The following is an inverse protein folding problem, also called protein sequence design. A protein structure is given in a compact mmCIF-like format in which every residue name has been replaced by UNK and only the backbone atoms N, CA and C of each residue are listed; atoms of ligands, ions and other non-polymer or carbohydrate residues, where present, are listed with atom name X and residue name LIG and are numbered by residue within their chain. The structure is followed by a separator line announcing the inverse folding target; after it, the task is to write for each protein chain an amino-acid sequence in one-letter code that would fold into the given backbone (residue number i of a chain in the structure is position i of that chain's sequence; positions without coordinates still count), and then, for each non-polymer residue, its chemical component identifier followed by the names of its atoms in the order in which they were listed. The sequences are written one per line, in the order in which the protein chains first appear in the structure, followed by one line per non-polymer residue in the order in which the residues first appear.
data_IF_970492236086
#
_entry.id   IF_970492236086
#
_cell.length_a   1.000
_cell.length_b   1.000
_cell.length_c   1.000
_cell.angle_alpha   90.00
_cell.angle_beta   90.00
_cell.angle_gamma   90.00
#
_symmetry.space_group_name_H-M   'P 1'
#
loop_
_entity.id
_entity.type
_entity.pdbx_description
1 polymer ?
#
# COMPACT_ATOMS: atom_id res chain seq x y z
N UNK A 1 -17.35 6.50 40.02
CA UNK A 1 -18.79 6.49 39.18
C UNK A 1 -19.89 5.19 39.03
N UNK A 2 -20.81 4.69 39.94
CA UNK A 2 -21.55 3.36 39.81
C UNK A 2 -22.23 3.71 38.61
N UNK A 3 -22.78 1.94 38.09
CA UNK A 3 -23.48 1.70 37.09
C UNK A 3 -25.40 1.92 37.45
N UNK A 4 -25.58 2.59 38.63
CA UNK A 4 -26.98 2.82 38.68
C UNK A 4 -27.27 4.13 38.01
N UNK A 5 -26.53 4.88 37.52
CA UNK A 5 -26.62 6.24 36.50
C UNK A 5 -26.81 5.83 35.30
N UNK A 6 -25.80 4.98 34.45
CA UNK A 6 -26.44 4.45 33.44
C UNK A 6 -27.53 3.39 33.28
N UNK A 7 -28.02 2.87 34.47
CA UNK A 7 -29.12 2.19 34.55
C UNK A 7 -30.68 3.62 34.70
N UNK A 8 -30.25 3.89 35.19
CA UNK A 8 -31.39 4.92 34.94
C UNK A 8 -31.48 5.94 33.37
N UNK A 9 -30.58 6.21 32.90
CA UNK A 9 -30.30 6.62 31.64
C UNK A 9 -30.75 6.05 31.00
N UNK A 10 -30.96 4.45 30.85
CA UNK A 10 -31.11 3.64 29.68
C UNK A 10 -32.29 3.86 30.02
N UNK A 11 -33.09 3.32 31.41
CA UNK A 11 -34.43 3.23 31.56
C UNK A 11 -35.72 4.22 31.30
N UNK A 12 -34.68 5.61 31.19
CA UNK A 12 -35.77 6.65 30.77
C UNK A 12 -35.86 6.88 28.92
N UNK A 13 -35.46 5.99 28.38
CA UNK A 13 -34.92 5.80 26.64
C UNK A 13 -36.21 4.98 26.89
N UNK A 14 -37.21 4.17 26.94
CA UNK A 14 -38.29 2.96 26.85
C UNK A 14 -39.50 3.00 26.74
N UNK A 15 -39.41 4.27 27.55
CA UNK A 15 -41.14 4.63 27.67
C UNK A 15 -42.04 5.99 27.08
N UNK A 16 -40.71 6.79 26.57
CA UNK A 16 -41.64 7.83 25.16
C UNK A 16 -41.44 7.47 24.02
N UNK A 17 -42.87 7.07 24.04
CA UNK A 17 -43.28 7.63 22.99
C UNK A 17 -43.39 8.57 21.64
N UNK A 18 -42.93 8.98 21.52
CA UNK A 18 -42.43 9.98 20.44
C UNK A 18 -44.13 10.87 20.43
N UNK A 19 -44.15 11.92 21.01
CA UNK A 19 -45.03 12.68 21.06
C UNK A 19 -45.15 13.48 20.24
N UNK A 20 -46.27 13.52 18.89
CA UNK A 20 -46.47 14.22 17.89
C UNK A 20 -46.19 15.53 17.76
N UNK A 21 -46.34 16.29 19.39
CA UNK A 21 -45.83 17.61 19.54
C UNK A 21 -44.39 18.09 19.56
N UNK A 22 -43.36 17.44 19.78
CA UNK A 22 -42.06 16.99 19.45
C UNK A 22 -42.10 17.11 18.12
N UNK A 23 -42.62 16.96 17.25
CA UNK A 23 -41.81 16.66 15.91
C UNK A 23 -42.46 18.45 15.22
N UNK A 24 -43.89 18.85 15.76
CA UNK A 24 -44.02 20.38 15.50
C UNK A 24 -43.31 21.18 15.51
N UNK A 25 -43.15 20.97 17.07
CA UNK A 25 -42.18 22.19 17.73
C UNK A 25 -40.30 21.96 17.08
N UNK A 26 -40.09 20.62 16.91
CA UNK A 26 -39.10 20.27 15.97
C UNK A 26 -38.69 21.70 14.48
N UNK A 27 -40.09 20.90 14.11
CA UNK A 27 -40.41 21.47 12.86
C UNK A 27 -40.59 23.19 12.26
N UNK A 28 -41.82 23.47 13.58
CA UNK A 28 -41.60 24.91 13.79
C UNK A 28 -39.99 25.64 14.06
N UNK A 29 -38.82 25.21 14.50
CA UNK A 29 -37.65 25.89 14.73
C UNK A 29 -36.87 25.70 13.68
N UNK A 30 -37.12 24.27 12.75
CA UNK A 30 -36.51 24.41 11.55
C UNK A 30 -37.07 25.43 10.51
N UNK A 31 -38.44 25.51 10.65
CA UNK A 31 -38.81 26.44 9.78
C UNK A 31 -38.72 27.86 10.24
N UNK A 32 -38.76 28.36 11.36
CA UNK A 32 -38.01 30.18 11.87
C UNK A 32 -36.79 29.54 11.56
N UNK A 33 -35.92 28.70 11.89
CA UNK A 33 -34.22 28.77 11.26
C UNK A 33 -33.98 28.75 9.99
N UNK A 34 -35.28 27.93 8.72
CA UNK A 34 -34.93 28.52 7.44
C UNK A 34 -35.22 30.04 7.33
N UNK A 35 -35.86 30.31 7.67
CA UNK A 35 -36.71 32.02 7.29
C UNK A 35 -35.70 32.66 7.95
N UNK A 36 -35.06 32.32 9.04
CA UNK A 36 -33.62 33.67 9.01
C UNK A 36 -32.93 33.50 8.39
N UNK A 37 -32.10 32.17 7.33
CA UNK A 37 -31.73 31.69 6.62
C UNK A 37 -32.01 32.76 5.20
N UNK A 38 -32.76 32.94 5.01
CA UNK A 38 -33.88 33.05 4.06
C UNK A 38 -33.69 35.04 3.94
N UNK A 39 -34.00 35.69 5.14
CA UNK A 39 -33.79 36.99 5.50
C UNK A 39 -32.32 37.23 5.33
N UNK A 40 -31.22 36.89 5.74
CA UNK A 40 -29.80 37.32 5.66
C UNK A 40 -29.66 37.87 4.06
N UNK A 41 -29.72 39.12 4.53
CA UNK A 41 -29.07 39.74 2.77
C UNK A 41 -27.87 39.34 2.35
N UNK A 42 -28.22 39.11 0.79
CA UNK A 42 -26.98 38.23 0.20
C UNK A 42 -25.74 39.22 0.51
N UNK A 43 -24.89 39.16 1.09
CA UNK A 43 -23.39 39.85 1.20
C UNK A 43 -22.82 39.28 0.05
N UNK A 44 -22.93 40.56 -0.87
CA UNK A 44 -22.20 40.20 -2.04
C UNK A 44 -20.97 39.16 -2.26
N UNK A 45 -20.74 37.91 -2.18
CA UNK A 45 -19.53 37.01 -1.61
C UNK A 45 -18.81 37.27 -3.26
N UNK A 46 -17.50 37.19 -2.75
CA UNK A 46 -16.76 37.44 -4.22
C UNK A 46 -16.96 35.81 -4.92
N UNK A 47 -17.44 36.26 -6.19
CA UNK A 47 -17.80 35.44 -7.10
C UNK A 47 -16.51 34.27 -7.33
N UNK A 48 -16.21 33.31 -6.96
CA UNK A 48 -15.55 32.51 -7.71
C UNK A 48 -15.58 31.84 -8.47
N UNK A 49 -15.36 32.01 -9.59
CA UNK A 49 -15.20 31.73 -10.93
C UNK A 49 -15.51 30.26 -11.39
N UNK A 50 -16.38 30.07 -11.96
CA UNK A 50 -17.18 28.41 -12.21
C UNK A 50 -16.31 27.81 -12.29
N UNK A 51 -14.82 27.88 -12.99
CA UNK A 51 -13.85 27.31 -13.00
C UNK A 51 -13.08 26.79 -12.16
N UNK A 52 -12.92 27.48 -10.89
CA UNK A 52 -12.21 27.14 -9.90
C UNK A 52 -12.64 26.12 -9.19
N UNK A 53 -14.26 25.66 -8.84
CA UNK A 53 -14.92 25.13 -8.77
C UNK A 53 -14.63 23.64 -9.52
N UNK A 54 -14.51 23.38 -10.67
CA UNK A 54 -14.02 22.53 -11.64
C UNK A 54 -12.86 22.01 -11.24
N UNK A 55 -12.33 23.22 -10.96
CA UNK A 55 -10.54 22.91 -10.75
C UNK A 55 -10.39 21.96 -9.37
N UNK A 56 -11.11 22.92 -8.67
CA UNK A 56 -10.82 22.04 -7.09
C UNK A 56 -11.52 20.85 -7.03
N UNK A 57 -12.87 20.43 -7.57
CA UNK A 57 -13.44 19.08 -7.80
C UNK A 57 -12.15 18.03 -8.64
N UNK A 58 -11.87 18.82 -9.58
CA UNK A 58 -10.79 17.79 -10.20
C UNK A 58 -9.40 17.47 -9.47
N UNK A 59 -8.91 18.46 -8.52
CA UNK A 59 -7.76 18.37 -7.86
C UNK A 59 -8.25 17.22 -6.56
N UNK A 60 -9.45 17.48 -5.97
CA UNK A 60 -9.94 16.43 -5.08
C UNK A 60 -10.04 15.21 -5.65
N UNK A 61 -10.76 14.95 -6.37
CA UNK A 61 -10.61 13.81 -7.25
C UNK A 61 -9.21 13.37 -7.11
N UNK A 62 -8.33 13.52 -8.18
CA UNK A 62 -6.69 13.59 -7.99
C UNK A 62 -6.20 13.00 -6.52
N UNK A 63 -6.40 13.78 -5.83
CA UNK A 63 -5.42 13.72 -4.11
C UNK A 63 -6.77 12.08 -3.75
N UNK A 64 -7.73 12.09 -3.75
CA UNK A 64 -8.33 11.27 -3.13
C UNK A 64 -7.74 9.52 -3.83
N UNK A 65 -7.87 9.88 -5.77
CA UNK A 65 -7.29 9.02 -6.46
C UNK A 65 -5.60 8.43 -6.11
N UNK A 66 -5.01 9.38 -5.67
CA UNK A 66 -3.60 9.29 -5.03
C UNK A 66 -3.11 8.49 -3.65
N UNK A 67 -4.18 9.17 -3.06
CA UNK A 67 -4.55 8.91 -1.26
C UNK A 67 -4.79 6.75 -1.36
N UNK A 68 -5.79 6.55 -2.75
CA UNK A 68 -6.03 5.24 -2.80
C UNK A 68 -5.06 4.08 -2.99
N UNK A 69 -3.73 5.22 -4.23
CA UNK A 69 -3.10 3.83 -4.46
C UNK A 69 -1.57 3.87 -3.54
N UNK A 70 -1.40 4.71 -2.33
CA UNK A 70 -0.44 4.82 -1.63
C UNK A 70 -1.26 4.37 -0.13
N UNK A 71 -2.20 4.15 -0.39
CA UNK A 71 -3.08 3.43 0.97
C UNK A 71 -2.05 1.84 1.60
N UNK A 72 -1.76 2.19 2.76
CA UNK A 72 -1.12 1.11 3.87
C UNK A 72 -2.30 0.00 3.96
N UNK A 73 -1.71 -1.44 4.90
CA UNK A 73 -2.80 -2.05 5.55
C UNK A 73 -3.51 -1.22 6.90
N UNK A 74 -2.81 -0.68 7.56
CA UNK A 74 -3.57 0.37 8.56
C UNK A 74 -4.86 1.39 8.19
N UNK A 75 -4.72 2.00 6.98
CA UNK A 75 -5.87 2.37 6.56
C UNK A 75 -6.93 1.77 5.84
N UNK A 76 -8.12 2.93 5.76
CA UNK A 76 -9.51 2.04 5.08
C UNK A 76 -9.67 2.53 3.67
N UNK A 77 -8.64 3.05 3.27
CA UNK A 77 -9.08 2.51 2.18
C UNK A 77 -7.71 1.78 1.17
N UNK A 78 -7.22 0.53 1.75
CA UNK A 78 -6.55 -0.26 1.95
C UNK A 78 -7.19 -0.93 0.26
N UNK A 79 -8.51 -1.60 0.87
CA UNK A 79 -9.47 -2.27 0.62
C UNK A 79 -9.79 -2.05 -1.07
N UNK A 80 -9.77 -0.78 -1.08
CA UNK A 80 -9.66 -0.13 -2.48
C UNK A 80 -8.62 -0.05 -3.41
N UNK A 81 -7.46 0.06 -2.70
CA UNK A 81 -6.54 -0.02 -3.42
C UNK A 81 -6.26 -1.77 -3.78
N UNK A 82 -6.41 -2.73 -2.97
CA UNK A 82 -6.21 -4.20 -3.70
C UNK A 82 -7.54 -4.25 -4.72
N UNK A 83 -8.44 -3.51 -4.70
CA UNK A 83 -9.30 -3.76 -5.44
C UNK A 83 -9.48 -3.10 -6.71
N UNK A 84 -8.46 -2.04 -7.08
CA UNK A 84 -7.96 -1.69 -8.19
C UNK A 84 -6.50 -2.14 -8.71
N UNK A 85 -5.56 -2.48 -7.62
CA UNK A 85 -4.24 -3.14 -8.45
C UNK A 85 -4.82 -4.90 -9.24
N UNK A 86 -5.83 -5.55 -8.42
CA UNK A 86 -6.79 -6.62 -8.89
C UNK A 86 -7.09 -6.75 -10.07
N UNK A 87 -7.77 -4.89 -10.33
CA UNK A 87 -8.17 -4.83 -12.08
C UNK A 87 -7.81 -4.68 -12.65
N UNK A 88 -6.24 -4.20 -12.76
CA UNK A 88 -5.30 -4.17 -13.41
C UNK A 88 -4.63 -5.08 -13.93
N UNK A 89 -4.87 -6.26 -13.33
CA UNK A 89 -4.17 -7.85 -13.98
C UNK A 89 -4.86 -8.25 -14.92
N UNK A 90 -5.74 -7.67 -15.21
CA UNK A 90 -6.47 -7.92 -17.21
C UNK A 90 -6.52 -6.94 -17.59
N UNK A 91 -5.41 -5.76 -17.42
CA UNK A 91 -5.07 -4.86 -18.80
C UNK A 91 -3.77 -5.06 -18.78
N UNK A 92 -2.74 -5.87 -18.07
CA UNK A 92 -1.28 -6.21 -17.97
C UNK A 92 -0.80 -7.36 -19.13
N UNK A 93 0.14 -6.87 -19.64
CA UNK A 93 0.54 -7.69 -21.07
C UNK A 93 0.80 -9.08 -20.66
N UNK A 94 1.61 -9.06 -19.44
CA UNK A 94 2.23 -10.24 -18.42
C UNK A 94 1.51 -10.30 -16.86
N UNK A 95 0.07 -11.21 -16.78
CA UNK A 95 -0.47 -11.06 -16.07
C UNK A 95 0.37 -11.76 -14.57
N UNK A 96 1.19 -12.90 -15.09
CA UNK A 96 1.61 -13.98 -14.29
C UNK A 96 2.80 -13.03 -13.41
N UNK A 97 3.65 -12.44 -14.31
CA UNK A 97 4.59 -11.61 -13.79
C UNK A 97 4.01 -10.73 -12.71
N UNK A 98 3.38 -10.12 -13.28
CA UNK A 98 2.55 -9.17 -12.34
C UNK A 98 1.82 -9.31 -11.02
N UNK A 99 0.65 -10.24 -11.00
CA UNK A 99 0.76 -10.97 -10.04
C UNK A 99 1.66 -11.72 -8.98
N UNK A 100 2.82 -12.09 -9.53
CA UNK A 100 3.86 -12.56 -8.97
C UNK A 100 4.44 -11.37 -7.87
N UNK A 101 4.65 -10.02 -8.84
CA UNK A 101 5.06 -8.55 -8.13
C UNK A 101 4.53 -8.56 -7.16
N UNK A 102 2.53 -8.28 -7.30
CA UNK A 102 1.85 -8.15 -6.48
C UNK A 102 1.97 -8.62 -5.06
N UNK A 103 2.60 -10.11 -4.95
CA UNK A 103 2.12 -11.00 -4.47
C UNK A 103 3.47 -11.05 -3.07
N UNK A 104 4.70 -10.52 -3.57
CA UNK A 104 5.85 -10.34 -3.18
C UNK A 104 6.00 -9.27 -2.23
N UNK A 105 5.24 -8.18 -3.15
CA UNK A 105 4.85 -6.29 -2.34
C UNK A 105 4.02 -6.54 -0.96
N UNK A 106 2.73 -7.81 -1.34
CA UNK A 106 1.62 -7.73 -0.16
C UNK A 106 2.68 -8.39 0.91
N UNK A 107 3.22 -9.47 0.58
CA UNK A 107 4.11 -10.32 1.76
C UNK A 107 5.12 -9.76 2.83
N UNK A 108 6.06 -8.49 1.82
CA UNK A 108 6.73 -7.44 2.63
C UNK A 108 5.90 -6.96 3.38
N UNK A 109 4.60 -6.03 2.68
CA UNK A 109 3.85 -5.14 3.83
C UNK A 109 3.52 -5.93 4.88
N UNK A 110 2.87 -6.94 5.15
CA UNK A 110 3.08 -7.91 6.24
C UNK A 110 3.93 -8.01 7.24
N UNK A 111 4.96 -8.55 6.96
CA UNK A 111 5.95 -8.46 7.26
C UNK A 111 6.48 -7.38 8.29
N UNK A 112 6.24 -6.11 7.09
CA UNK A 112 6.65 -4.75 8.12
C UNK A 112 5.12 -4.37 9.42
N UNK A 113 4.00 -5.16 8.67
CA UNK A 113 3.42 -4.60 9.80
C UNK A 113 2.99 -5.18 11.46
N UNK A 114 3.99 -6.16 10.96
CA UNK A 114 4.09 -6.94 12.35
C UNK A 114 5.47 -6.88 13.00
N UNK A 115 6.66 -6.57 12.38
CA UNK A 115 7.60 -5.50 12.96
C UNK A 115 7.21 -4.13 13.42
N UNK A 116 6.30 -3.37 13.19
CA UNK A 116 5.52 -2.37 14.43
C UNK A 116 4.58 -2.86 14.65
N UNK A 117 3.50 -4.13 15.10
CA UNK A 117 3.02 -4.45 16.03
C UNK A 117 1.98 -4.16 15.87
N UNK A 118 1.53 -3.99 14.50
CA UNK A 118 0.15 -3.51 14.22
C UNK A 118 -0.54 -4.83 13.75
N UNK A 119 -1.03 -5.95 14.50
CA UNK A 119 -1.81 -7.28 14.05
C UNK A 119 -2.91 -6.86 13.29
N UNK A 120 -3.49 -5.93 13.28
CA UNK A 120 -4.50 -5.63 12.40
C UNK A 120 -4.20 -5.64 10.83
N UNK A 121 -3.58 -4.78 11.28
CA UNK A 121 -2.78 -4.52 9.38
C UNK A 121 -1.91 -5.51 8.63
N UNK A 122 -1.44 -6.33 9.88
CA UNK A 122 -0.07 -7.51 9.25
C UNK A 122 -1.68 -8.47 8.75
N UNK A 123 -2.78 -8.53 9.63
CA UNK A 123 -3.46 -9.64 9.03
C UNK A 123 -4.25 -9.64 7.78
N UNK A 124 -4.57 -8.10 7.56
CA UNK A 124 -5.34 -6.96 6.33
C UNK A 124 -4.50 -7.49 4.77
N UNK A 125 -3.03 -7.51 5.24
CA UNK A 125 -1.71 -7.82 4.53
C UNK A 125 -1.74 -8.97 4.19
N UNK A 126 -1.88 -9.88 5.05
CA UNK A 126 -1.70 -11.69 4.88
C UNK A 126 -2.63 -12.21 3.79
N UNK A 127 -4.18 -11.58 4.16
CA UNK A 127 -5.22 -12.10 3.56
C UNK A 127 -5.19 -11.61 2.66
N UNK A 128 -4.43 -10.60 2.40
CA UNK A 128 -4.30 -9.69 0.37
C UNK A 128 -2.82 -11.04 -0.54
N UNK A 129 -2.03 -10.73 0.57
CA UNK A 129 -1.60 -11.96 0.10
C UNK A 129 -1.99 -13.31 -0.27
N UNK A 130 -3.38 -14.01 0.20
CA UNK A 130 -3.59 -14.92 -0.09
C UNK A 130 -4.66 -15.07 -1.16
N UNK A 131 -5.15 -13.75 -1.25
CA UNK A 131 -6.22 -13.62 -2.73
C UNK A 131 -5.31 -13.12 -3.78
N UNK A 132 -3.69 -12.52 -3.51
CA UNK A 132 -2.97 -12.86 -5.15
C UNK A 132 -2.48 -13.82 -4.87
N UNK A 133 -2.44 -15.00 -4.37
CA UNK A 133 -1.76 -16.08 -4.68
C UNK A 133 -3.41 -17.07 -5.11
N UNK A 134 -4.59 -16.64 -4.98
CA UNK A 134 -5.66 -17.40 -5.89
C UNK A 134 -5.42 -17.05 -7.05
N UNK A 135 -5.37 -15.21 -6.96
CA UNK A 135 -5.32 -14.67 -8.54
C UNK A 135 -4.31 -15.53 -9.67
N UNK A 136 -2.91 -15.59 -8.92
CA UNK A 136 -1.79 -16.10 -9.44
C UNK A 136 -2.15 -17.73 -10.08
N UNK A 137 -3.14 -18.45 -9.08
CA UNK A 137 -3.21 -19.66 -9.41
C UNK A 137 -4.44 -19.98 -10.51
N UNK A 138 -5.01 -18.85 -10.45
CA UNK A 138 -6.42 -18.67 -11.71
C UNK A 138 -5.83 -18.29 -13.13
N UNK A 139 -4.72 -17.18 -12.95
CA UNK A 139 -4.24 -16.88 -14.29
C UNK A 139 -3.03 -17.54 -15.25
N UNK A 140 -1.96 -18.38 -14.07
CA UNK A 140 -0.91 -19.09 -14.94
C UNK A 140 -1.65 -20.45 -15.60
N UNK A 141 -2.90 -20.98 -15.31
CA UNK A 141 -3.11 -21.89 -16.43
C UNK A 141 -4.09 -21.42 -17.41
N UNK A 142 -4.26 -20.28 -17.70
CA UNK A 142 -4.81 -19.40 -18.67
C UNK A 142 -3.89 -19.74 -20.13
N UNK A 143 -2.41 -18.79 -19.57
CA UNK A 143 -1.05 -18.46 -20.24
C UNK A 143 -1.09 -20.13 -21.06
N UNK A 144 -1.17 -21.47 -20.57
CA UNK A 144 -1.10 -22.75 -21.07
C UNK A 144 -2.29 -23.19 -21.89
N UNK A 145 -3.43 -22.18 -22.45
CA UNK A 145 -4.56 -22.63 -22.97
C UNK A 145 -4.56 -21.96 -24.56
N UNK A 146 -3.26 -21.81 -25.15
CA UNK A 146 -3.49 -21.22 -26.06
C UNK A 146 -1.79 -22.02 -26.85
N UNK A 147 -1.96 -23.27 -27.02
CA UNK A 147 -1.09 -24.04 -27.76
C UNK A 147 -2.19 -25.07 -27.74
N UNK A 148 -2.05 -26.34 -28.37
CA UNK A 148 -3.01 -27.21 -28.87
C UNK A 148 -2.71 -28.62 -27.83
N UNK A 149 -3.73 -28.90 -27.72
CA UNK A 149 -4.20 -30.07 -26.59
C UNK A 149 -2.62 -31.43 -27.35
N UNK A 150 -2.18 -32.52 -26.57
CA UNK A 150 -2.93 -33.47 -26.11
C UNK A 150 -2.47 -33.95 -24.92
N UNK A 151 -4.06 -34.29 -24.20
CA UNK A 151 -4.44 -35.08 -23.11
C UNK A 151 -3.96 -35.00 -21.78
N UNK A 152 -4.98 -35.38 -20.55
CA UNK A 152 -4.77 -35.22 -19.49
C UNK A 152 -4.36 -36.46 -18.66
N UNK A 153 -3.02 -36.09 -17.55
CA UNK A 153 -2.59 -37.08 -17.07
C UNK A 153 -2.87 -36.62 -15.37
N UNK A 154 -3.87 -37.00 -14.86
CA UNK A 154 -4.06 -36.83 -13.38
C UNK A 154 -3.15 -36.67 -12.53
N UNK A 155 -2.55 -36.03 -11.65
CA UNK A 155 -2.06 -36.02 -10.49
C UNK A 155 -3.42 -35.19 -9.50
N UNK A 156 -3.93 -36.02 -8.60
CA UNK A 156 -5.32 -36.07 -7.38
C UNK A 156 -4.25 -36.19 -6.18
N UNK A 157 -3.91 -34.77 -5.39
CA UNK A 157 -3.66 -34.66 -4.42
C UNK A 157 -4.14 -35.10 -3.24
N UNK A 158 -3.94 -35.93 -2.66
CA UNK A 158 -4.00 -36.84 -1.29
C UNK A 158 -4.34 -35.88 0.03
N UNK A 159 -5.40 -35.49 0.21
CA UNK A 159 -6.09 -34.82 1.48
C UNK A 159 -5.19 -35.58 2.44
N UNK A 160 -4.82 -36.14 3.71
CA UNK A 160 -4.60 -36.24 4.61
C UNK A 160 -5.54 -35.87 5.49
N UNK A 161 -6.52 -37.19 5.92
CA UNK A 161 -8.03 -36.99 6.94
C UNK A 161 -6.79 -37.14 8.53
N UNK A 162 -7.79 -36.51 8.83
CA UNK A 162 -7.66 -36.67 10.57
C UNK A 162 -7.81 -37.89 11.22
N UNK A 163 -6.96 -39.07 11.70
CA UNK A 163 -6.93 -40.08 12.79
C UNK A 163 -7.11 -39.24 14.05
N UNK A 164 -8.46 -40.59 14.78
CA UNK A 164 -9.03 -40.14 15.72
C UNK A 164 -8.00 -40.68 16.75
N UNK A 165 -8.25 -39.62 18.48
CA UNK A 165 -8.23 -39.43 19.39
C UNK A 165 -7.97 -41.02 20.41
N UNK A 166 -7.32 -41.74 20.97
CA UNK A 166 -7.40 -42.62 22.22
C UNK A 166 -7.75 -42.15 23.01
N UNK A 167 -8.41 -43.41 23.60
CA UNK A 167 -9.14 -43.21 24.75
C UNK A 167 -8.02 -43.17 26.69
N UNK A 168 -8.89 -42.50 27.46
CA UNK A 168 -8.06 -42.01 28.61
C UNK A 168 -7.41 -43.35 29.59
N UNK A 169 -6.83 -44.44 29.48
CA UNK A 169 -6.08 -45.08 30.22
C UNK A 169 -6.04 -44.79 31.62
N UNK A 170 -6.89 -45.31 32.53
CA UNK A 170 -6.95 -45.08 33.72
C UNK A 170 -5.48 -46.08 34.57
N UNK A 171 -4.83 -45.12 35.54
CA UNK A 171 -3.39 -45.67 35.74
C UNK A 171 -3.56 -45.52 37.60
N UNK A 172 -3.40 -46.54 37.90
CA UNK A 172 -3.56 -46.48 39.10
C UNK A 172 -2.84 -45.70 40.44
N UNK A 173 -3.96 -45.61 41.37
CA UNK A 173 -3.36 -44.56 42.74
C UNK A 173 -2.24 -44.91 43.46
N UNK A 174 -1.28 -44.08 43.71
CA UNK A 174 0.13 -44.04 44.00
C UNK A 174 -0.47 -44.42 45.90
N UNK A 175 0.73 -45.58 46.31
CA UNK A 175 0.23 -45.45 48.10
C UNK A 175 1.22 -44.47 48.69
N UNK A 176 0.36 -44.29 50.48
CA UNK A 176 0.96 -42.88 50.87
C UNK A 176 2.37 -42.95 51.04
N UNK A 177 3.39 -41.83 50.90
CA UNK A 177 4.41 -41.72 50.98
C UNK A 177 4.40 -41.21 52.27
N UNK A 178 5.81 -41.18 53.25
CA UNK A 178 5.39 -40.58 54.35
C UNK A 178 6.13 -39.48 54.62
N UNK A 179 5.56 -38.75 55.56
CA UNK A 179 5.49 -37.62 55.76
C UNK A 179 6.99 -36.55 56.21
N UNK A 180 7.12 -36.16 55.50
CA UNK A 180 8.82 -35.58 55.45
C UNK A 180 8.52 -34.43 56.54
N UNK A 181 9.55 -34.25 57.33
CA UNK A 181 9.75 -33.27 58.64
C UNK A 181 9.74 -31.70 58.09
N UNK A 182 9.44 -30.91 58.87
CA UNK A 182 8.96 -29.46 58.10
C UNK A 182 10.78 -29.21 57.79
N UNK A 183 10.25 -28.48 56.52
CA UNK A 183 11.40 -27.33 56.34
C UNK A 183 11.79 -26.39 56.84
N UNK A 184 13.01 -26.25 57.27
CA UNK A 184 13.79 -24.95 57.73
C UNK A 184 13.46 -24.30 57.22
N UNK A 185 13.16 -22.81 57.52
CA UNK A 185 12.96 -21.24 57.45
C UNK A 185 14.24 -21.48 56.64
N UNK A 186 13.83 -20.95 55.28
CA UNK A 186 15.03 -20.23 54.37
C UNK A 186 15.41 -18.67 55.00
N UNK A 187 17.06 -18.72 54.85
CA UNK A 187 17.48 -17.65 55.13
C UNK A 187 17.02 -16.22 54.27
N UNK A 188 16.85 -14.78 54.92
CA UNK A 188 16.64 -14.62 53.64
C UNK A 188 17.65 -13.95 53.07
N UNK A 189 17.50 -14.03 51.41
CA UNK A 189 18.63 -14.27 50.75
C UNK A 189 18.52 -13.25 50.00
N UNK A 190 19.55 -12.00 50.30
CA UNK A 190 19.45 -10.53 49.74
C UNK A 190 19.44 -10.52 48.30
N UNK A 191 18.52 -9.60 47.82
CA UNK A 191 17.79 -9.83 46.52
C UNK A 191 19.15 -9.02 45.93
N UNK A 192 19.68 -9.81 44.83
CA UNK A 192 20.94 -9.16 44.23
C UNK A 192 19.60 -7.73 43.40
N UNK A 193 19.87 -6.72 43.04
CA UNK A 193 19.87 -5.62 42.94
C UNK A 193 19.96 -5.83 40.81
N UNK A 194 18.93 -5.67 40.15
CA UNK A 194 18.93 -5.84 39.07
C UNK A 194 19.43 -4.95 38.41
N UNK A 195 21.07 -5.63 37.68
CA UNK A 195 22.14 -4.79 36.54
C UNK A 195 21.31 -4.24 36.01
N UNK A 196 21.10 -2.55 35.32
CA UNK A 196 20.42 -2.36 34.47
C UNK A 196 20.90 -2.75 33.15
N UNK A 197 19.80 -3.60 32.55
CA UNK A 197 19.75 -3.91 31.05
C UNK A 197 20.97 -2.71 30.35
N UNK A 198 21.53 -2.54 29.05
CA UNK A 198 21.88 -2.20 28.32
C UNK A 198 21.48 -1.33 27.31
N UNK A 199 21.12 -0.07 27.03
CA UNK A 199 20.48 0.31 26.59
C UNK A 199 20.32 0.05 25.13
N UNK A 200 19.02 0.02 24.16
CA UNK A 200 18.63 -0.45 23.40
C UNK A 200 19.53 -0.03 22.49
N UNK A 201 20.18 -0.34 21.43
CA UNK A 201 20.83 0.53 20.04
C UNK A 201 19.77 1.77 19.36
N UNK A 202 19.88 2.57 19.38
CA UNK A 202 19.19 3.50 18.59
C UNK A 202 19.44 2.82 17.54
N UNK A 203 18.43 2.92 16.29
CA UNK A 203 17.93 2.24 14.90
C UNK A 203 18.77 3.34 14.19
N UNK A 204 19.62 2.73 13.33
CA UNK A 204 20.06 3.59 12.51
C UNK A 204 19.43 4.98 11.25
N UNK A 205 19.60 6.24 11.50
CA UNK A 205 18.92 6.98 10.53
C UNK A 205 18.37 6.69 9.35
N UNK A 206 16.63 6.39 9.61
CA UNK A 206 16.03 6.14 8.01
C UNK A 206 16.71 6.98 6.67
N UNK A 207 17.26 7.24 5.87
CA UNK A 207 17.88 7.89 4.64
C UNK A 207 16.73 8.69 4.28
N UNK A 208 17.03 9.99 4.49
CA UNK A 208 15.99 10.87 3.92
C UNK A 208 15.81 10.94 2.65
N UNK A 209 14.92 10.51 1.92
CA UNK A 209 14.31 10.91 0.52
C UNK A 209 14.23 12.40 0.11
N UNK A 210 15.14 12.77 -1.13
CA UNK A 210 14.43 14.31 -1.47
C UNK A 210 14.27 14.44 -3.20
N UNK A 211 13.51 15.31 -3.70
CA UNK A 211 13.57 15.63 -5.19
C UNK A 211 14.88 15.69 -5.59
N UNK A 212 14.76 14.81 -6.36
CA UNK A 212 16.40 15.54 -7.81
C UNK A 212 15.71 16.27 -8.85
N UNK A 213 16.41 16.52 -9.68
CA UNK A 213 16.21 17.31 -11.03
C UNK A 213 17.39 16.93 -11.80
N UNK A 214 16.97 15.89 -12.71
CA UNK A 214 17.53 15.34 -13.73
C UNK A 214 17.57 16.14 -15.10
N UNK A 215 19.09 16.68 -15.35
CA UNK A 215 18.83 17.56 -17.13
C UNK A 215 20.00 16.73 -18.05
N UNK A 216 20.07 16.81 -19.11
CA UNK A 216 21.47 16.17 -19.71
C UNK A 216 20.69 16.72 -21.30
N UNK A 217 21.45 15.63 -22.29
CA UNK A 217 21.51 16.01 -23.81
C UNK A 217 21.43 14.69 -24.39
N UNK A 218 20.49 14.57 -25.40
CA UNK A 218 20.28 13.45 -26.05
C UNK A 218 20.27 13.75 -27.72
N UNK A 219 21.39 12.59 -28.24
CA UNK A 219 21.73 12.81 -29.48
C UNK A 219 21.82 11.52 -30.43
N UNK A 220 21.32 11.34 -31.49
CA UNK A 220 22.00 10.43 -31.91
C UNK A 220 23.51 10.12 -32.34
N UNK A 221 23.97 8.97 -32.83
CA UNK A 221 25.35 9.23 -33.70
C UNK A 221 25.57 9.73 -34.25
N UNK A 222 25.17 10.77 -34.92
CA UNK A 222 25.82 11.89 -35.93
C UNK A 222 26.13 13.36 -35.55
N UNK A 223 25.40 13.20 -34.19
CA UNK A 223 25.05 14.28 -33.20
C UNK A 223 24.06 15.46 -33.58
N UNK A 224 23.22 14.44 -34.12
CA UNK A 224 21.80 15.49 -34.16
C UNK A 224 21.16 15.51 -33.38
N UNK A 225 20.33 16.39 -32.32
CA UNK A 225 19.12 16.47 -31.43
C UNK A 225 18.35 14.83 -31.87
N UNK A 226 18.29 14.10 -30.57
CA UNK A 226 17.30 13.83 -30.58
C UNK A 226 15.22 14.29 -30.04
N UNK A 227 14.24 13.93 -31.18
CA UNK A 227 13.40 14.95 -30.16
C UNK A 227 12.24 13.93 -30.05
N UNK A 228 11.87 13.76 -28.71
CA UNK A 228 10.50 12.91 -28.61
C UNK A 228 10.87 11.42 -27.88
N UNK A 229 12.37 11.23 -27.48
CA UNK A 229 13.15 10.05 -27.12
C UNK A 229 12.22 9.32 -25.54
N UNK A 230 11.66 8.75 -25.36
CA UNK A 230 11.26 8.29 -24.23
C UNK A 230 12.36 7.95 -23.07
N UNK A 231 12.28 8.66 -21.92
CA UNK A 231 13.10 8.38 -20.64
C UNK A 231 12.29 7.19 -20.05
N UNK A 232 12.52 6.08 -19.98
CA UNK A 232 12.47 5.11 -18.96
C UNK A 232 13.17 4.74 -17.64
N UNK A 233 12.69 4.53 -16.77
CA UNK A 233 13.69 3.30 -15.16
C UNK A 233 13.57 1.95 -15.96
N UNK A 234 12.94 1.33 -16.68
CA UNK A 234 13.28 0.20 -17.23
C UNK A 234 14.21 0.03 -18.51
N UNK A 235 14.56 -1.27 -18.74
CA UNK A 235 15.43 -1.64 -20.33
C UNK A 235 14.44 -2.09 -20.94
N UNK A 236 13.01 -2.55 -20.66
CA UNK A 236 11.84 -3.08 -21.66
C UNK A 236 11.24 -1.11 -21.97
N UNK A 237 10.60 -1.25 -23.07
CA UNK A 237 9.42 -0.11 -23.58
C UNK A 237 8.56 0.21 -22.88
N UNK A 238 8.95 0.60 -21.67
CA UNK A 238 7.49 1.18 -20.61
C UNK A 238 7.27 2.28 -20.57
N UNK A 239 6.56 2.57 -19.53
CA UNK A 239 6.10 3.81 -19.19
C UNK A 239 7.17 4.98 -19.53
N UNK A 240 6.52 5.97 -20.39
CA UNK A 240 7.67 7.35 -20.62
C UNK A 240 7.82 7.96 -19.01
N UNK A 241 8.38 8.19 -18.67
CA UNK A 241 8.55 9.09 -17.15
C UNK A 241 9.04 10.65 -17.72
N UNK A 242 9.36 11.24 -19.27
CA UNK A 242 10.22 11.95 -19.19
C UNK A 242 10.00 11.84 -21.15
N UNK A 243 10.09 12.91 -21.79
CA UNK A 243 10.60 12.71 -23.14
C UNK A 243 11.85 14.02 -23.59
N UNK A 244 12.65 14.07 -24.56
CA UNK A 244 13.68 14.23 -24.79
C UNK A 244 12.70 15.78 -25.80
N UNK A 245 13.12 17.14 -25.40
CA UNK A 245 12.85 18.45 -26.90
C UNK A 245 14.00 18.70 -27.04
N UNK A 246 14.10 19.04 -28.49
CA UNK A 246 15.57 19.20 -28.87
C UNK A 246 16.85 19.58 -28.37
N UNK A 247 17.03 17.91 -28.61
CA UNK A 247 17.74 16.85 -27.53
C UNK A 247 18.21 16.98 -25.98
N UNK A 248 17.20 17.74 -25.41
CA UNK A 248 17.02 18.41 -23.98
C UNK A 248 16.48 17.12 -22.97
N UNK A 249 16.66 16.72 -21.97
CA UNK A 249 16.39 15.87 -20.91
C UNK A 249 15.87 16.44 -19.69
N UNK A 250 14.43 16.94 -19.28
CA UNK A 250 14.46 17.66 -18.21
C UNK A 250 13.40 16.49 -17.08
N UNK A 251 13.76 16.15 -16.34
CA UNK A 251 13.13 15.95 -15.04
C UNK A 251 12.96 15.98 -13.64
N UNK A 252 11.95 15.19 -12.94
CA UNK A 252 11.99 15.33 -11.48
C UNK A 252 12.05 14.05 -11.11
N UNK A 253 12.36 13.37 -10.19
CA UNK A 253 12.19 11.90 -9.49
C UNK A 253 13.09 12.33 -8.04
N UNK A 254 12.54 11.08 -7.25
CA UNK A 254 12.70 11.14 -5.85
C UNK A 254 13.60 9.76 -5.82
N UNK A 255 14.75 10.34 -4.63
CA UNK A 255 16.17 9.60 -4.77
C UNK A 255 16.68 9.56 -3.10
N UNK A 256 17.70 8.98 -3.07
CA UNK A 256 18.20 9.32 -1.83
C UNK A 256 20.21 9.31 -2.38
N UNK A 257 20.83 10.79 -1.42
CA UNK A 257 22.43 10.12 -1.85
C UNK A 257 22.93 8.91 -1.55
N UNK A 258 23.58 8.70 -2.52
CA UNK A 258 24.37 7.78 -2.70
C UNK A 258 23.49 6.52 -3.67
N UNK A 259 21.86 6.93 -3.75
CA UNK A 259 21.24 5.71 -4.60
C UNK A 259 22.24 6.35 -6.23
N UNK A 260 22.33 4.98 -7.10
CA UNK A 260 22.85 4.83 -8.54
C UNK A 260 21.42 4.34 -9.35
N UNK A 261 21.14 5.15 -9.82
CA UNK A 261 20.12 5.18 -10.88
C UNK A 261 20.10 4.85 -12.51
N UNK A 262 19.91 4.12 -13.26
CA UNK A 262 19.93 3.74 -14.86
C UNK A 262 18.41 4.12 -15.72
N UNK A 263 19.01 5.30 -16.25
CA UNK A 263 17.94 5.80 -17.15
C UNK A 263 17.89 4.95 -18.28
N UNK A 264 17.01 4.56 -19.37
CA UNK A 264 17.30 4.31 -20.41
C UNK A 264 15.88 5.02 -21.37
N UNK A 265 17.36 5.49 -22.23
CA UNK A 265 16.54 6.36 -23.62
C UNK A 265 15.73 5.58 -24.48
N UNK A 266 14.55 5.61 -25.36
CA UNK A 266 14.14 4.62 -26.27
C UNK A 266 13.83 5.80 -27.21
N UNK A 267 13.61 5.59 -28.54
CA UNK A 267 12.99 6.27 -30.13
C UNK A 267 12.92 5.55 -30.59
N UNK A 268 11.55 5.08 -30.94
CA UNK A 268 11.66 4.75 -31.95
C UNK A 268 10.70 5.42 -33.62
N UNK A 269 11.80 5.43 -34.23
CA UNK A 269 11.04 6.14 -35.67
C UNK A 269 9.98 5.53 -36.40
N UNK A 270 9.14 6.04 -36.22
CA UNK A 270 7.53 5.85 -37.23
C UNK A 270 7.71 6.10 -38.88
N UNK A 271 8.83 6.25 -39.09
CA UNK A 271 9.16 6.31 -40.68
C UNK A 271 9.72 4.98 -41.08
N UNK A 272 10.75 4.82 -40.40
CA UNK A 272 11.76 3.44 -40.70
C UNK A 272 11.65 2.49 -39.79
N UNK A 273 10.46 2.68 -38.87
CA UNK A 273 10.08 1.21 -37.37
C UNK A 273 11.64 0.83 -37.13
N UNK A 274 12.62 1.97 -37.08
CA UNK A 274 14.05 1.36 -36.14
C UNK A 274 13.73 1.84 -34.33
N UNK A 275 14.25 1.60 -34.00
CA UNK A 275 14.11 1.36 -32.68
C UNK A 275 15.53 2.07 -32.36
N UNK A 276 16.27 2.99 -31.96
CA UNK A 276 17.34 3.33 -31.17
C UNK A 276 17.43 3.36 -29.52
N UNK A 277 18.26 3.09 -28.68
CA UNK A 277 18.37 2.66 -27.48
C UNK A 277 19.52 3.21 -27.19
N UNK A 278 19.71 3.93 -25.87
CA UNK A 278 20.51 4.19 -24.73
C UNK A 278 20.34 3.95 -23.48
N UNK A 279 21.61 3.90 -22.38
CA UNK A 279 21.33 4.04 -21.53
C UNK A 279 22.42 5.44 -20.61
N UNK A 280 21.63 5.48 -19.41
CA UNK A 280 22.72 6.38 -18.35
C UNK A 280 22.41 6.11 -16.97
N UNK A 281 23.55 6.39 -16.55
CA UNK A 281 23.67 5.65 -15.24
C UNK A 281 24.25 7.24 -14.47
N UNK A 282 23.40 7.49 -13.19
CA UNK A 282 23.80 8.12 -12.70
C UNK A 282 23.85 8.20 -11.04
N UNK A 283 24.51 8.71 -10.66
CA UNK A 283 24.93 8.53 -8.52
C UNK A 283 24.33 9.85 -8.02
N UNK A 284 22.91 9.64 -7.22
CA UNK A 284 22.49 11.00 -7.05
C UNK A 284 23.62 11.64 -5.40
N UNK A 285 23.99 12.45 -5.61
CA UNK A 285 24.76 13.39 -5.19
C UNK A 285 23.86 14.75 -4.36
N UNK A 286 23.27 15.29 -4.81
CA UNK A 286 22.19 16.31 -4.27
C UNK A 286 20.85 16.77 -4.98
N UNK A 287 20.68 17.65 -4.74
CA UNK A 287 18.68 17.99 -5.15
C UNK A 287 19.14 17.93 -6.85
N UNK A 288 20.38 18.19 -7.48
CA UNK A 288 20.57 18.24 -8.87
C UNK A 288 21.33 17.19 -9.37
N UNK A 289 20.91 16.50 -10.59
CA UNK A 289 21.76 15.52 -11.30
C UNK A 289 21.93 15.21 -12.45
N UNK A 290 23.19 15.76 -12.97
CA UNK A 290 23.77 16.11 -14.67
C UNK A 290 23.78 14.18 -15.10
N UNK A 291 22.93 14.39 -15.68
CA UNK A 291 22.52 13.16 -16.69
C UNK A 291 23.77 12.55 -17.93
N UNK A 292 24.68 14.49 -18.23
CA UNK A 292 25.71 14.62 -19.48
C UNK A 292 24.61 14.15 -20.54
N UNK A 293 25.89 13.75 -21.79
CA UNK A 293 25.28 13.61 -22.74
C UNK A 293 25.16 11.94 -23.10
N UNK A 294 24.22 11.46 -23.54
CA UNK A 294 23.46 10.11 -24.17
C UNK A 294 23.36 10.38 -25.66
N UNK A 295 24.66 8.93 -26.16
CA UNK A 295 24.18 8.67 -27.61
C UNK A 295 23.06 7.83 -27.62
N UNK A 296 21.93 7.73 -28.39
CA UNK A 296 21.26 6.49 -29.04
C UNK A 296 21.78 5.85 -30.25
N UNK A 297 21.84 4.99 -29.67
CA UNK A 297 22.22 3.30 -31.00
C UNK A 297 21.12 2.49 -31.72
N UNK A 298 21.02 2.04 -32.59
CA UNK A 298 20.32 1.11 -33.58
C UNK A 298 20.47 0.27 -32.80
N UNK A 299 19.48 -0.71 -32.36
CA UNK A 299 19.30 -2.19 -31.77
C UNK A 299 18.39 -3.11 -32.75
#
# INVERSE_FOLDING_TARGET
MTDETLARALGSLRTVRMSEIASDRVRDELEAAWRTRAARPRRSGFAIPSFVRAVAVAAGVLAVAYATVNASADTPLYAARIAVEDAFVALQSDPVAYVTELYDERLAEAAHQEATGNALAASRARQATEDALRLLNQVAPRQNDEAPSPEPTGAIITLPSPTLSPEPTVTPTPSPTPTAAPPRTPLPTTAKTPTPAPPKPTPPPTPTQFAVHATGTVQYADGTPVNEACVSTSSTAGSCIATTTNGSVDFWFIGRKGDTLSFYLTKTDVMTGRTYRGKVTITVQGPSAPLGTTTLRLV
#
